data_IF_928679024175
#
_entry.id   IF_928679024175
#
_cell.length_a   1.000
_cell.length_b   1.000
_cell.length_c   1.000
_cell.angle_alpha   90.00
_cell.angle_beta   90.00
_cell.angle_gamma   90.00
#
_symmetry.space_group_name_H-M   'P 1'
#
loop_
_entity.id
_entity.type
_entity.pdbx_description
1 polymer ?
#
# COMPACT_ATOMS: atom_id res chain seq x y z
N UNK A 1 -21.62 0.78 49.91
CA UNK A 1 -20.78 0.69 48.83
C UNK A 1 -20.19 -0.03 48.30
N UNK A 2 -19.60 -1.15 49.17
CA UNK A 2 -18.67 -2.49 48.91
C UNK A 2 -19.72 -3.55 47.79
N UNK A 3 -20.50 -3.47 47.94
CA UNK A 3 -21.63 -4.05 46.49
C UNK A 3 -21.25 -3.30 45.39
N UNK A 4 -21.46 -1.88 45.46
CA UNK A 4 -21.49 -1.12 44.32
C UNK A 4 -20.20 -1.11 43.62
N UNK A 5 -18.95 -1.65 43.96
CA UNK A 5 -17.49 -1.29 43.84
C UNK A 5 -17.09 -2.59 42.88
N UNK A 6 -18.19 -3.53 43.78
CA UNK A 6 -17.70 -4.93 42.89
C UNK A 6 -18.95 -5.08 41.74
N UNK A 7 -20.09 -4.40 42.00
CA UNK A 7 -20.26 -4.41 40.60
C UNK A 7 -19.99 -3.71 39.46
N UNK A 8 -19.48 -2.75 39.93
CA UNK A 8 -18.81 -1.89 38.79
C UNK A 8 -17.48 -2.55 37.91
N UNK A 9 -16.57 -3.22 39.16
CA UNK A 9 -15.32 -3.83 38.81
C UNK A 9 -15.77 -5.28 37.91
N UNK A 10 -17.07 -6.10 38.09
CA UNK A 10 -17.65 -6.84 37.24
C UNK A 10 -17.92 -6.60 35.96
N UNK A 11 -18.23 -5.51 35.99
CA UNK A 11 -18.93 -4.76 34.59
C UNK A 11 -17.77 -4.73 33.79
N UNK A 12 -16.55 -3.96 34.02
CA UNK A 12 -15.46 -3.46 33.51
C UNK A 12 -14.65 -4.76 32.97
N UNK A 13 -14.49 -6.05 33.88
CA UNK A 13 -14.16 -7.04 33.16
C UNK A 13 -14.83 -7.55 31.92
N UNK A 14 -16.03 -7.76 32.35
CA UNK A 14 -16.87 -7.99 31.38
C UNK A 14 -16.62 -7.50 29.74
N UNK A 15 -16.69 -5.69 30.29
CA UNK A 15 -16.68 -4.93 28.98
C UNK A 15 -14.88 -5.20 28.49
N UNK A 16 -14.18 -5.26 29.56
CA UNK A 16 -12.96 -5.75 28.80
C UNK A 16 -12.53 -7.07 28.06
N UNK A 17 -13.62 -8.25 28.66
CA UNK A 17 -13.32 -9.62 27.73
C UNK A 17 -14.05 -9.47 26.21
N UNK A 18 -15.08 -8.87 26.40
CA UNK A 18 -16.19 -8.85 24.98
C UNK A 18 -15.39 -7.89 24.26
N UNK A 19 -14.33 -6.42 24.63
CA UNK A 19 -13.61 -5.95 23.90
C UNK A 19 -12.22 -6.67 23.01
N UNK A 20 -12.14 -7.59 24.05
CA UNK A 20 -11.15 -8.94 23.75
C UNK A 20 -11.02 -9.56 22.42
N UNK A 21 -12.73 -10.12 22.85
CA UNK A 21 -13.27 -11.34 21.71
C UNK A 21 -13.83 -10.24 20.48
N UNK A 22 -13.95 -9.11 20.11
CA UNK A 22 -14.07 -8.35 18.88
C UNK A 22 -12.77 -8.08 18.83
N UNK A 23 -11.57 -8.18 19.64
CA UNK A 23 -10.66 -7.68 18.60
C UNK A 23 -9.92 -8.92 18.31
N UNK A 24 -10.06 -9.85 18.81
CA UNK A 24 -9.67 -11.64 18.28
C UNK A 24 -10.82 -11.71 17.25
N UNK A 25 -12.47 -11.47 17.63
CA UNK A 25 -12.94 -12.00 15.98
C UNK A 25 -12.34 -11.12 15.04
N UNK A 26 -12.11 -9.79 15.21
CA UNK A 26 -11.64 -9.25 13.49
C UNK A 26 -10.38 -9.63 13.29
N UNK A 27 -9.73 -9.95 14.11
CA UNK A 27 -8.07 -10.91 13.52
C UNK A 27 -8.41 -11.91 13.09
N UNK A 28 -9.16 -13.06 13.71
CA UNK A 28 -9.43 -14.01 13.16
C UNK A 28 -10.46 -13.61 11.32
N UNK A 29 -11.26 -13.04 11.72
CA UNK A 29 -11.23 -12.72 10.19
C UNK A 29 -10.78 -12.22 9.36
N UNK A 30 -9.39 -11.37 9.96
CA UNK A 30 -8.09 -10.68 8.69
C UNK A 30 -7.42 -12.20 8.49
N UNK A 31 -6.84 -13.25 9.41
CA UNK A 31 -6.56 -14.44 9.43
C UNK A 31 -7.06 -14.85 8.23
N UNK A 32 -8.08 -15.56 7.76
CA UNK A 32 -9.04 -16.21 7.59
C UNK A 32 -9.13 -15.14 5.94
N UNK A 33 -8.81 -13.87 5.67
CA UNK A 33 -9.63 -13.43 4.88
C UNK A 33 -7.74 -13.21 3.78
N UNK A 34 -6.46 -13.26 4.45
CA UNK A 34 -5.64 -13.36 4.05
C UNK A 34 -4.94 -14.72 3.32
N UNK A 35 -5.49 -15.76 3.77
CA UNK A 35 -5.50 -17.26 3.54
C UNK A 35 -5.61 -17.56 2.01
N UNK A 36 -6.55 -16.51 1.36
CA UNK A 36 -7.01 -17.49 -0.34
C UNK A 36 -6.83 -16.24 -1.31
N UNK A 37 -6.03 -15.52 -1.35
CA UNK A 37 -6.10 -14.77 -3.15
C UNK A 37 -6.99 -15.20 -3.71
N UNK A 38 -8.21 -15.08 -4.30
CA UNK A 38 -9.32 -15.38 -4.64
C UNK A 38 -8.96 -15.60 -6.35
N UNK A 39 -9.22 -17.01 -6.76
CA UNK A 39 -9.06 -16.84 -8.02
C UNK A 39 -9.93 -15.98 -8.49
N UNK A 40 -9.53 -15.96 -10.55
CA UNK A 40 -9.74 -15.26 -11.45
C UNK A 40 -11.37 -15.12 -11.50
N UNK A 41 -11.82 -17.11 -11.54
CA UNK A 41 -13.32 -17.11 -11.12
C UNK A 41 -14.19 -16.19 -10.45
N UNK A 42 -13.18 -16.23 -8.97
CA UNK A 42 -13.94 -16.18 -7.84
C UNK A 42 -14.21 -15.05 -8.03
N UNK A 43 -13.40 -13.71 -8.39
CA UNK A 43 -13.37 -12.33 -8.63
C UNK A 43 -14.61 -12.25 -10.01
N UNK A 44 -14.57 -12.99 -10.72
CA UNK A 44 -15.80 -12.82 -12.05
C UNK A 44 -17.10 -12.86 -11.46
N UNK A 45 -17.23 -14.35 -10.31
CA UNK A 45 -18.68 -14.04 -9.88
C UNK A 45 -19.13 -13.32 -8.97
N UNK A 46 -18.26 -12.58 -8.15
CA UNK A 46 -18.26 -11.13 -7.23
C UNK A 46 -19.00 -10.30 -8.01
N UNK A 47 -18.03 -10.02 -9.20
CA UNK A 47 -18.34 -8.63 -10.26
C UNK A 47 -19.66 -9.26 -10.44
N UNK A 48 -20.28 -9.94 -10.88
CA UNK A 48 -21.66 -10.19 -11.97
C UNK A 48 -23.14 -9.91 -10.21
N UNK A 49 -22.29 -10.23 -9.01
CA UNK A 49 -23.31 -10.00 -8.08
C UNK A 49 -23.80 -8.83 -7.28
N UNK A 50 -23.01 -8.29 -7.70
CA UNK A 50 -23.38 -6.97 -6.62
C UNK A 50 -22.77 -5.69 -7.94
N UNK A 51 -23.80 -5.56 -9.21
CA UNK A 51 -24.21 -4.90 -9.65
C UNK A 51 -23.85 -3.09 -9.70
N UNK A 52 -22.22 -2.65 -10.21
CA UNK A 52 -22.12 -1.85 -9.40
C UNK A 52 -23.06 -0.45 -10.18
N UNK A 53 -24.28 0.12 -9.39
CA UNK A 53 -25.19 0.91 -9.82
C UNK A 53 -25.78 1.99 -8.88
N UNK A 54 -25.18 2.05 -7.77
CA UNK A 54 -25.63 3.16 -6.23
C UNK A 54 -24.56 3.94 -6.17
N UNK A 55 -25.52 5.20 -6.06
CA UNK A 55 -24.57 6.71 -5.86
C UNK A 55 -24.34 6.37 -3.66
N UNK A 56 -23.06 5.32 -3.46
CA UNK A 56 -22.69 5.47 -2.25
C UNK A 56 -21.74 4.91 -2.03
N UNK A 57 -20.64 4.14 -2.43
CA UNK A 57 -19.36 3.56 -3.12
C UNK A 57 -18.34 4.68 -2.79
N UNK A 58 -17.64 4.59 -1.40
CA UNK A 58 -16.55 5.70 -0.80
C UNK A 58 -15.36 5.50 -2.32
N UNK A 59 -14.96 6.50 -2.72
CA UNK A 59 -13.41 6.25 -3.68
C UNK A 59 -12.75 5.72 -3.45
N UNK A 60 -12.30 5.11 -2.28
CA UNK A 60 -11.27 4.44 -1.63
C UNK A 60 -11.85 3.02 -2.20
N UNK A 61 -13.09 2.71 -2.25
CA UNK A 61 -13.36 1.04 -2.49
C UNK A 61 -13.29 0.88 -3.61
N UNK A 62 -13.63 1.97 -4.86
CA UNK A 62 -13.79 2.07 -5.89
C UNK A 62 -12.09 1.81 -6.38
N UNK A 63 -11.17 2.33 -5.35
CA UNK A 63 -10.28 2.10 -6.29
C UNK A 63 -9.59 0.79 -6.07
N UNK A 64 -9.87 0.39 -4.65
CA UNK A 64 -9.74 -1.44 -4.40
C UNK A 64 -10.29 -2.10 -5.88
N UNK A 65 -11.43 -2.28 -5.80
CA UNK A 65 -12.07 -2.56 -7.29
C UNK A 65 -11.48 -2.33 -7.96
N UNK A 66 -10.56 -1.50 -8.42
CA UNK A 66 -10.10 -1.42 -9.86
C UNK A 66 -8.84 -2.07 -9.58
N UNK A 67 -8.04 -1.89 -8.57
CA UNK A 67 -7.26 -2.86 -8.47
C UNK A 67 -7.24 -4.08 -8.69
N UNK A 68 -8.02 -4.54 -8.22
CA UNK A 68 -8.71 -6.65 -8.55
C UNK A 68 -8.70 -6.50 -9.25
N UNK A 69 -9.58 -5.52 -10.02
CA UNK A 69 -9.80 -5.45 -11.81
C UNK A 69 -8.84 -5.69 -12.69
N UNK A 70 -7.63 -5.14 -12.66
CA UNK A 70 -6.54 -5.06 -13.05
C UNK A 70 -5.35 -5.55 -12.97
N UNK A 71 -5.63 -6.68 -11.58
CA UNK A 71 -4.47 -7.78 -11.49
C UNK A 71 -3.49 -7.23 -10.42
N UNK A 72 -4.04 -5.98 -9.89
CA UNK A 72 -3.53 -5.55 -9.01
C UNK A 72 -3.85 -5.54 -7.27
N UNK A 73 -2.74 -5.57 -6.52
CA UNK A 73 -3.28 -5.51 -4.94
C UNK A 73 -3.54 -4.28 -4.65
N UNK A 74 -4.27 -4.56 -3.76
CA UNK A 74 -5.09 -3.16 -2.81
C UNK A 74 -4.06 -2.96 -1.40
N UNK A 75 -3.14 -2.48 -1.31
CA UNK A 75 -2.47 -2.44 -0.30
C UNK A 75 -3.09 -1.49 1.09
N UNK A 76 -3.52 -1.56 2.29
CA UNK A 76 -4.19 -0.62 3.23
C UNK A 76 -3.58 -0.98 4.91
N UNK A 77 -3.74 -0.38 5.45
CA UNK A 77 -3.81 -0.30 6.93
C UNK A 77 -5.20 0.16 8.07
N UNK A 78 -6.12 0.63 6.80
CA UNK A 78 -7.02 0.70 7.48
C UNK A 78 -7.84 -0.49 7.18
N UNK A 79 -8.16 -0.65 8.95
CA UNK A 79 -9.11 -2.58 9.02
C UNK A 79 -10.10 -2.22 9.19
N UNK A 80 -11.04 -1.07 9.26
CA UNK A 80 -12.20 -1.13 8.69
C UNK A 80 -12.48 -1.02 7.42
N UNK A 81 -11.53 -0.34 6.73
CA UNK A 81 -11.30 -0.14 5.15
C UNK A 81 -11.56 -1.91 4.69
N UNK A 82 -10.16 -2.62 5.32
CA UNK A 82 -10.44 -3.85 4.54
C UNK A 82 -11.39 -4.84 5.04
N UNK A 83 -12.70 -4.57 6.03
CA UNK A 83 -13.25 -5.31 6.77
C UNK A 83 -14.72 -5.18 5.40
N UNK A 84 -14.69 -3.74 4.94
CA UNK A 84 -15.96 -3.53 4.38
C UNK A 84 -16.55 -4.28 3.31
N UNK A 85 -17.81 -4.49 3.40
CA UNK A 85 -18.29 -5.77 2.53
C UNK A 85 -18.00 -4.96 0.96
N UNK A 86 -17.85 -3.78 0.43
CA UNK A 86 -17.40 -3.42 -1.13
C UNK A 86 -16.18 -3.43 -0.95
N UNK A 87 -14.96 -3.62 -0.29
CA UNK A 87 -14.00 -3.95 -0.64
C UNK A 87 -13.38 -5.19 -0.15
N UNK A 88 -13.92 -5.92 0.31
CA UNK A 88 -13.77 -7.35 1.03
C UNK A 88 -13.41 -8.15 -0.45
N UNK A 89 -13.93 -7.91 -1.65
CA UNK A 89 -14.09 -8.28 -2.76
C UNK A 89 -12.50 -8.26 -3.54
N UNK A 90 -12.19 -7.16 -3.38
CA UNK A 90 -10.99 -6.43 -3.71
C UNK A 90 -9.74 -7.28 -3.17
N UNK A 91 -10.29 -8.24 -2.21
CA UNK A 91 -9.37 -8.77 -1.55
C UNK A 91 -8.07 -8.14 -1.09
N UNK A 92 -8.14 -6.74 0.10
CA UNK A 92 -7.32 -5.81 0.34
C UNK A 92 -6.09 -6.47 1.10
N UNK A 93 -4.97 -6.43 0.78
CA UNK A 93 -3.90 -6.88 2.00
C UNK A 93 -3.73 -5.84 2.85
N UNK A 94 -4.11 -6.72 4.25
CA UNK A 94 -3.91 -5.68 5.58
C UNK A 94 -2.38 -5.59 6.02
N UNK A 95 -1.64 -4.60 5.74
CA UNK A 95 -0.76 -4.65 6.43
C UNK A 95 -0.40 -4.89 7.65
N UNK A 96 0.91 -4.73 8.22
CA UNK A 96 0.66 -5.04 9.85
C UNK A 96 0.85 -4.35 10.39
N UNK A 97 1.92 -3.30 10.06
CA UNK A 97 2.66 -1.90 10.61
C UNK A 97 2.36 -0.85 10.01
N UNK A 98 2.50 0.68 10.59
CA UNK A 98 2.49 1.70 10.29
C UNK A 98 3.83 2.21 9.94
N UNK A 99 4.51 1.32 10.52
CA UNK A 99 6.17 1.63 9.93
C UNK A 99 6.44 1.27 8.40
N UNK A 100 7.23 2.58 8.09
CA UNK A 100 7.44 1.97 6.60
C UNK A 100 8.46 1.32 5.69
N UNK A 101 9.35 0.96 7.06
CA UNK A 101 10.45 0.30 6.62
C UNK A 101 9.85 -1.23 6.50
N UNK A 102 9.85 -1.78 7.78
CA UNK A 102 8.47 -2.96 8.19
C UNK A 102 7.34 -3.48 6.82
N UNK A 103 6.67 -2.26 6.17
CA UNK A 103 5.71 -2.39 5.54
C UNK A 103 6.37 -2.81 4.02
N UNK A 104 7.75 -2.32 3.75
CA UNK A 104 8.60 -2.18 2.59
C UNK A 104 8.82 -3.82 3.11
N UNK A 105 9.28 -4.56 3.70
CA UNK A 105 9.64 -5.75 4.10
C UNK A 105 8.26 -6.81 4.24
N UNK A 106 7.54 -6.10 4.41
CA UNK A 106 6.47 -7.44 4.93
C UNK A 106 6.01 -7.67 3.26
N UNK A 107 6.02 -6.35 2.25
CA UNK A 107 5.49 -6.84 1.35
C UNK A 107 6.34 -6.94 0.10
N UNK A 108 7.50 -6.88 0.26
CA UNK A 108 8.59 -7.67 -0.29
C UNK A 108 8.61 -9.34 -0.17
N UNK A 109 8.19 -9.69 1.12
CA UNK A 109 8.52 -11.07 1.30
C UNK A 109 7.58 -11.95 1.26
N UNK A 110 6.17 -10.77 1.26
CA UNK A 110 5.12 -11.30 0.98
C UNK A 110 4.44 -11.75 -0.59
N UNK A 111 5.35 -10.90 -1.61
CA UNK A 111 5.58 -11.17 -2.97
C UNK A 111 6.97 -11.56 -3.67
N UNK A 112 7.77 -12.02 -3.01
CA UNK A 112 9.27 -12.12 -3.28
C UNK A 112 9.72 -10.91 -4.34
N UNK A 113 9.49 -9.48 -3.67
CA UNK A 113 10.05 -8.67 -4.20
C UNK A 113 11.58 -8.08 -4.31
N UNK A 114 12.26 -8.27 -5.57
CA UNK A 114 13.25 -8.24 -5.45
C UNK A 114 13.44 -6.55 -5.17
N UNK A 115 14.95 -5.61 -5.10
CA UNK A 115 15.31 -4.56 -5.14
C UNK A 115 16.45 -4.08 -6.03
N UNK A 116 16.37 -3.38 -6.97
CA UNK A 116 17.43 -3.49 -8.02
C UNK A 116 17.20 -1.72 -8.26
N UNK A 117 18.66 -1.10 -7.94
CA UNK A 117 18.97 0.59 -7.57
C UNK A 117 19.22 0.63 -8.73
N UNK A 118 19.50 -0.05 -9.99
CA UNK A 118 19.13 0.83 -11.40
C UNK A 118 17.63 1.02 -11.65
N UNK A 119 16.80 0.45 -11.48
CA UNK A 119 15.31 0.71 -11.68
C UNK A 119 14.28 1.52 -10.17
N UNK A 120 15.48 2.06 -9.08
CA UNK A 120 14.88 2.61 -8.66
C UNK A 120 14.87 4.41 -9.45
N UNK A 121 13.35 4.99 -8.53
CA UNK A 121 12.75 6.37 -9.44
C UNK A 121 12.35 6.23 -10.69
N UNK A 122 12.30 5.23 -11.58
CA UNK A 122 12.06 4.83 -12.66
C UNK A 122 10.65 4.96 -13.35
N UNK A 123 10.03 5.51 -12.16
CA UNK A 123 8.31 5.47 -12.08
C UNK A 123 7.98 7.24 -11.86
N UNK A 124 7.10 8.00 -11.98
CA UNK A 124 6.57 9.14 -11.82
C UNK A 124 5.37 9.06 -10.73
N UNK A 125 6.64 10.05 -9.43
CA UNK A 125 5.69 9.61 -8.14
C UNK A 125 4.46 10.28 -8.13
N UNK A 126 3.68 11.09 -9.49
CA UNK A 126 2.63 11.79 -9.56
C UNK A 126 1.46 10.21 -10.49
N UNK A 127 2.30 10.22 -11.54
CA UNK A 127 1.36 8.99 -12.32
C UNK A 127 1.40 8.00 -11.96
N UNK A 128 2.42 7.40 -11.55
CA UNK A 128 3.13 5.62 -12.11
C UNK A 128 3.49 5.74 -12.95
N UNK A 129 3.65 6.57 -14.06
CA UNK A 129 4.08 6.66 -15.92
C UNK A 129 5.51 6.17 -15.74
N UNK A 130 6.14 4.95 -16.03
CA UNK A 130 7.61 4.67 -16.76
C UNK A 130 8.17 5.79 -17.44
N UNK A 131 7.58 6.79 -18.55
CA UNK A 131 7.97 7.45 -19.49
C UNK A 131 9.30 8.80 -18.67
N UNK A 132 9.81 8.68 -19.09
CA UNK A 132 10.68 10.12 -18.92
C UNK A 132 11.70 10.55 -19.95
N UNK A 133 11.72 11.86 -20.10
CA UNK A 133 12.58 12.49 -21.10
C UNK A 133 13.79 13.24 -20.43
N UNK A 134 14.66 13.31 -20.85
CA UNK A 134 15.74 14.08 -20.70
C UNK A 134 16.10 15.66 -20.90
N UNK A 135 15.44 16.61 -19.63
CA UNK A 135 15.36 18.04 -20.18
C UNK A 135 16.47 18.36 -20.70
N UNK A 136 16.58 19.28 -21.71
CA UNK A 136 17.57 20.39 -22.03
C UNK A 136 17.91 21.27 -20.14
N UNK A 137 19.11 22.13 -20.04
CA UNK A 137 19.53 22.86 -19.29
C UNK A 137 18.50 23.98 -19.30
N UNK A 138 18.38 24.61 -21.17
CA UNK A 138 17.05 25.77 -20.90
C UNK A 138 15.91 25.20 -20.91
N UNK A 139 15.84 24.48 -21.18
CA UNK A 139 14.09 23.93 -20.37
C UNK A 139 14.12 24.03 -19.10
N UNK A 140 14.70 23.42 -18.36
CA UNK A 140 14.49 23.15 -17.06
C UNK A 140 14.92 24.22 -16.11
N UNK A 141 15.62 25.21 -16.60
CA UNK A 141 15.64 26.79 -16.27
C UNK A 141 14.27 27.62 -16.06
N UNK A 142 13.51 27.21 -16.88
CA UNK A 142 11.94 27.84 -16.72
C UNK A 142 10.99 27.10 -15.79
N UNK A 143 11.58 25.89 -15.90
CA UNK A 143 10.47 25.04 -14.93
C UNK A 143 10.89 24.79 -13.46
N UNK A 144 12.01 24.65 -12.81
CA UNK A 144 12.63 24.76 -11.62
C UNK A 144 12.56 25.83 -11.06
N UNK A 145 13.08 25.58 -9.50
CA UNK A 145 13.38 26.76 -8.62
C UNK A 145 15.00 27.35 -9.02
N UNK A 146 15.11 28.20 -9.30
CA UNK A 146 16.75 28.91 -9.25
C UNK A 146 17.98 28.35 -8.63
N UNK A 147 17.64 28.15 -7.27
CA UNK A 147 18.45 27.62 -6.54
C UNK A 147 18.47 25.85 -6.85
N UNK A 148 17.60 25.33 -6.94
CA UNK A 148 17.69 24.02 -8.02
C UNK A 148 19.05 23.44 -9.23
N UNK A 149 18.15 24.71 -9.99
CA UNK A 149 18.99 25.27 -11.44
C UNK A 149 20.19 25.24 -10.94
N UNK A 150 21.09 26.09 -10.31
CA UNK A 150 22.44 26.28 -9.93
C UNK A 150 22.92 25.16 -9.20
N UNK A 151 22.32 23.95 -9.00
CA UNK A 151 23.26 22.40 -8.25
C UNK A 151 23.33 21.35 -8.90
N UNK A 152 21.67 21.11 -9.64
CA UNK A 152 21.15 20.21 -10.06
C UNK A 152 21.91 20.41 -11.78
N UNK A 153 22.24 19.32 -12.36
CA UNK A 153 22.74 19.18 -13.92
C UNK A 153 21.98 18.49 -14.69
N UNK A 154 21.19 17.01 -14.09
CA UNK A 154 19.88 16.81 -15.08
C UNK A 154 18.78 17.05 -14.42
N UNK A 155 17.84 17.04 -15.16
CA UNK A 155 16.29 17.61 -15.00
C UNK A 155 15.60 16.20 -15.57
N UNK A 156 14.59 15.99 -15.18
CA UNK A 156 13.75 14.96 -16.34
C UNK A 156 12.35 15.20 -15.97
N UNK A 157 11.50 14.98 -17.33
CA UNK A 157 10.35 15.43 -17.16
C UNK A 157 9.38 14.23 -17.83
N UNK A 158 8.23 13.92 -16.81
CA UNK A 158 7.36 13.07 -17.34
C UNK A 158 6.81 12.80 -18.41
N UNK A 159 6.68 11.84 -19.33
CA UNK A 159 6.40 11.95 -20.86
C UNK A 159 4.54 12.02 -20.82
N UNK A 160 3.79 11.29 -19.76
CA UNK A 160 2.25 11.54 -19.07
C UNK A 160 1.87 12.29 -18.72
N UNK A 161 2.19 12.99 -17.23
CA UNK A 161 1.84 14.06 -16.49
C UNK A 161 2.68 15.36 -16.86
N UNK A 162 3.52 15.74 -16.99
CA UNK A 162 4.13 16.61 -17.43
C UNK A 162 5.42 17.20 -16.38
N UNK A 163 5.13 16.27 -15.20
CA UNK A 163 5.77 16.92 -14.13
C UNK A 163 7.00 16.20 -14.29
N UNK A 164 8.11 18.04 -13.80
CA UNK A 164 9.59 17.84 -13.41
C UNK A 164 10.00 17.00 -12.51
N UNK A 165 11.47 16.78 -12.52
CA UNK A 165 12.04 15.81 -11.24
C UNK A 165 13.14 16.14 -11.25
N UNK A 166 14.35 16.20 -10.81
CA UNK A 166 15.59 15.88 -10.38
C UNK A 166 15.88 14.88 -9.21
N UNK A 167 17.59 14.45 -8.94
CA UNK A 167 18.04 13.68 -7.68
C UNK A 167 18.22 15.20 -6.76
N UNK A 168 18.00 14.54 -5.66
CA UNK A 168 18.51 15.35 -4.26
C UNK A 168 18.22 15.12 -3.09
N UNK A 169 18.24 15.21 -2.03
CA UNK A 169 18.37 15.05 -0.98
C UNK A 169 17.27 14.00 -0.57
N UNK A 170 16.33 14.35 -0.94
CA UNK A 170 15.08 13.55 -0.87
C UNK A 170 15.11 12.17 -1.60
N UNK A 171 15.29 12.00 -3.30
CA UNK A 171 15.54 10.91 -3.62
C UNK A 171 16.91 10.00 -3.20
N UNK A 172 18.17 10.89 -2.76
CA UNK A 172 18.95 9.42 -1.75
C UNK A 172 18.26 9.24 -0.69
N UNK A 173 17.85 10.05 -0.01
CA UNK A 173 17.07 9.22 1.30
C UNK A 173 16.26 8.33 0.78
N UNK A 174 15.24 8.15 -0.07
CA UNK A 174 14.44 7.36 -0.36
C UNK A 174 14.82 6.13 -1.09
N UNK A 175 16.51 6.30 -1.72
CA UNK A 175 16.86 5.40 -2.33
C UNK A 175 17.62 4.50 -1.54
N UNK A 176 18.12 5.29 0.01
CA UNK A 176 19.02 4.77 0.74
C UNK A 176 18.22 4.14 1.59
N UNK A 177 16.90 4.45 2.24
CA UNK A 177 15.76 3.38 2.47
C UNK A 177 15.53 2.07 1.79
N UNK A 178 15.15 2.36 1.30
CA UNK A 178 14.90 1.25 -0.05
C UNK A 178 16.26 -0.03 0.24
N UNK A 179 17.43 0.56 -0.29
CA UNK A 179 18.63 -0.10 -0.11
C UNK A 179 18.81 -0.77 0.89
N UNK A 180 18.43 -0.06 2.67
CA UNK A 180 18.81 -0.59 3.78
C UNK A 180 17.46 -1.34 4.21
N UNK A 181 16.45 -1.53 3.74
CA UNK A 181 15.40 -2.63 3.64
C UNK A 181 15.45 -3.46 3.00
N UNK A 182 15.27 -3.18 1.98
CA UNK A 182 15.34 -4.28 0.78
C UNK A 182 17.03 -5.29 0.48
N UNK A 183 18.09 -4.61 0.45
CA UNK A 183 19.45 -4.54 -0.79
C UNK A 183 20.04 -5.91 0.47
N UNK A 184 19.19 -6.24 1.51
CA UNK A 184 20.15 -7.49 2.03
C UNK A 184 19.16 -8.54 2.18
N UNK A 185 18.15 -8.77 1.15
CA UNK A 185 17.31 -9.81 1.01
C UNK A 185 18.25 -10.61 0.07
N UNK A 186 18.93 -11.58 0.80
CA UNK A 186 19.61 -13.19 0.08
C UNK A 186 18.50 -14.28 -0.52
N UNK A 187 18.58 -14.24 -1.74
CA UNK A 187 18.09 -15.06 -2.48
C UNK A 187 17.75 -15.98 -2.02
N UNK A 188 16.11 -16.39 -0.95
CA UNK A 188 15.90 -17.94 -0.81
C UNK A 188 15.54 -18.36 -1.73
N UNK A 189 16.62 -19.32 -2.31
CA UNK A 189 16.54 -20.62 -3.24
C UNK A 189 15.17 -20.85 -2.53
N UNK A 190 14.03 -21.83 -3.32
CA UNK A 190 13.47 -22.34 -3.55
C UNK A 190 11.74 -22.30 -2.44
N UNK A 191 11.18 -21.69 -2.59
CA UNK A 191 9.50 -21.66 -2.79
C UNK A 191 9.09 -21.07 -3.94
N UNK A 192 8.55 -22.13 -4.57
CA UNK A 192 7.84 -21.86 -5.58
C UNK A 192 6.63 -21.29 -5.26
N UNK A 193 5.65 -20.43 -5.17
CA UNK A 193 4.03 -19.76 -5.25
C UNK A 193 3.57 -20.78 -5.08
N UNK A 194 2.42 -21.12 -4.67
CA UNK A 194 1.40 -22.22 -4.63
C UNK A 194 0.67 -21.75 -6.25
#
# INVERSE_FOLDING_TARGET
QQQAAQQELKMQQQAAQQQQQQECQEQHVIEEQQAQVYSPQQQQKWRQRHQLGGSSVPQVALQAIQAAATGRVFLTRDTRLASRRDCVAAAPYLLSTDDPAQQLREVSRQWGLTFDASRAMSRCSNCNAAQFMLLSREEAATMVPPKVFQIVDEFYKCGACSKTFWMGPKSYSAVNLLEGVLGQQEPQQGQSPP
#
